data_IF_651722655761
#
_entry.id   IF_651722655761
#
_cell.length_a   1.000
_cell.length_b   1.000
_cell.length_c   1.000
_cell.angle_alpha   90.00
_cell.angle_beta   90.00
_cell.angle_gamma   90.00
#
_symmetry.space_group_name_H-M   'P 1'
#
loop_
_entity.id
_entity.type
_entity.pdbx_description
1 polymer ?
#
# COMPACT_ATOMS: atom_id res chain seq x y z
N UNK A 1 -23.43 -16.84 -14.80
CA UNK A 1 -22.46 -15.97 -15.91
C UNK A 1 -21.35 -16.37 -15.92
N UNK A 2 -20.62 -17.06 -17.04
CA UNK A 2 -19.31 -17.35 -17.40
C UNK A 2 -18.41 -16.85 -17.21
N UNK A 3 -17.63 -17.91 -16.83
CA UNK A 3 -15.95 -17.12 -16.01
C UNK A 3 -14.76 -17.20 -17.16
N UNK A 4 -14.78 -15.95 -17.41
CA UNK A 4 -13.22 -15.74 -18.06
C UNK A 4 -11.87 -15.46 -17.61
N UNK A 5 -11.56 -14.84 -16.58
CA UNK A 5 -10.51 -15.09 -15.83
C UNK A 5 -10.86 -14.12 -14.57
N UNK A 6 -9.32 -14.68 -13.42
CA UNK A 6 -9.23 -13.51 -12.83
C UNK A 6 -7.58 -13.33 -12.61
N UNK A 7 -7.19 -12.10 -12.23
CA UNK A 7 -5.74 -11.75 -12.01
C UNK A 7 -5.49 -10.95 -10.46
N UNK A 8 -4.41 -11.25 -9.75
CA UNK A 8 -4.46 -10.85 -8.03
C UNK A 8 -3.04 -10.24 -8.14
N UNK A 9 -2.67 -9.19 -7.36
CA UNK A 9 -1.29 -9.17 -6.90
C UNK A 9 -0.74 -10.22 -5.90
N UNK A 10 0.07 -10.55 -5.78
CA UNK A 10 1.44 -11.64 -4.97
C UNK A 10 1.75 -10.84 -3.48
N UNK A 11 0.91 -9.53 -2.99
CA UNK A 11 1.04 -8.43 -1.99
C UNK A 11 0.43 -8.64 -0.69
N UNK A 12 0.39 -10.05 -0.83
CA UNK A 12 -0.12 -10.11 0.62
C UNK A 12 0.50 -10.41 1.69
N UNK A 13 1.58 -9.91 1.83
CA UNK A 13 2.85 -9.68 3.07
C UNK A 13 2.85 -7.80 3.35
N UNK A 14 2.12 -7.50 2.41
CA UNK A 14 2.16 -5.61 2.38
C UNK A 14 0.70 -5.62 3.01
N UNK A 15 -0.26 -6.67 2.93
CA UNK A 15 -1.23 -6.73 3.73
C UNK A 15 -2.53 -6.20 3.00
N UNK A 16 -2.49 -5.85 1.53
CA UNK A 16 -3.78 -5.72 0.98
C UNK A 16 -3.23 -6.41 -0.34
N UNK A 17 -4.85 -6.98 -1.32
CA UNK A 17 -4.07 -7.46 -2.40
C UNK A 17 -5.19 -6.63 -3.16
N UNK A 18 -4.74 -6.65 -4.43
CA UNK A 18 -6.11 -6.15 -5.79
C UNK A 18 -6.29 -7.41 -6.96
N UNK A 19 -7.71 -7.18 -6.80
CA UNK A 19 -8.34 -8.81 -7.56
C UNK A 19 -8.96 -8.48 -8.66
N UNK A 20 -8.94 -8.91 -9.73
CA UNK A 20 -9.53 -8.45 -11.03
C UNK A 20 -10.49 -9.83 -11.20
N UNK A 21 -11.60 -10.15 -11.49
CA UNK A 21 -12.63 -10.72 -11.84
C UNK A 21 -13.08 -10.89 -13.31
N UNK A 22 -13.26 -11.04 -14.27
CA UNK A 22 -13.88 -10.91 -15.65
C UNK A 22 -14.61 -12.43 -16.12
N UNK A 23 -15.45 -11.54 -16.41
CA UNK A 23 -16.98 -12.38 -16.47
C UNK A 23 -17.86 -12.36 -18.01
N UNK A 24 -18.40 -13.00 -18.59
CA UNK A 24 -19.51 -12.90 -19.40
C UNK A 24 -20.54 -13.54 -19.21
N UNK A 25 -21.66 -12.42 -19.92
CA UNK A 25 -23.17 -13.39 -19.64
C UNK A 25 -23.94 -12.49 -21.14
N UNK A 26 -24.39 -13.63 -21.65
CA UNK A 26 -24.34 -13.20 -23.05
C UNK A 26 -23.56 -12.45 -24.23
N UNK A 27 -24.45 -11.05 -24.30
CA UNK A 27 -23.43 -9.94 -25.27
C UNK A 27 -22.70 -8.78 -24.02
N UNK A 28 -22.69 -8.67 -22.58
CA UNK A 28 -22.36 -8.56 -21.88
C UNK A 28 -21.41 -9.16 -20.96
N UNK A 29 -20.01 -8.13 -21.04
CA UNK A 29 -18.98 -8.69 -20.21
C UNK A 29 -18.52 -7.95 -18.90
N UNK A 30 -18.43 -8.56 -17.71
CA UNK A 30 -18.20 -7.81 -16.30
C UNK A 30 -16.99 -7.81 -16.28
N UNK A 31 -16.12 -6.83 -15.91
CA UNK A 31 -15.04 -6.41 -15.26
C UNK A 31 -15.09 -6.05 -13.69
N UNK A 32 -14.84 -7.03 -12.50
CA UNK A 32 -14.48 -6.35 -11.38
C UNK A 32 -13.34 -6.73 -10.59
N UNK A 33 -13.26 -5.30 -9.98
CA UNK A 33 -12.13 -4.79 -9.11
C UNK A 33 -12.45 -5.00 -7.80
N UNK A 34 -11.69 -6.09 -6.59
CA UNK A 34 -11.48 -5.94 -5.43
C UNK A 34 -10.33 -5.38 -4.83
N UNK A 35 -10.58 -4.52 -3.63
CA UNK A 35 -9.22 -4.50 -2.90
C UNK A 35 -9.62 -5.34 -1.61
N UNK A 36 -8.74 -6.21 -0.98
CA UNK A 36 -8.27 -7.50 -0.21
C UNK A 36 -7.61 -6.71 1.02
N UNK A 37 -8.35 -6.11 2.02
CA UNK A 37 -7.53 -6.07 2.90
C UNK A 37 -7.27 -6.88 3.58
N UNK A 38 -6.02 -7.22 4.62
CA UNK A 38 -5.50 -8.47 4.75
C UNK A 38 -5.57 -8.34 6.66
N UNK A 39 -5.59 -7.75 6.86
CA UNK A 39 -5.31 -7.13 8.69
C UNK A 39 -6.50 -7.25 8.80
N UNK A 40 -7.75 -6.18 8.35
CA UNK A 40 -8.64 -5.48 9.30
C UNK A 40 -10.13 -5.90 8.41
N UNK A 41 -10.14 -5.09 7.58
CA UNK A 41 -11.61 -4.63 6.62
C UNK A 41 -12.30 -5.87 5.75
N UNK A 42 -11.39 -6.34 5.48
CA UNK A 42 -11.57 -7.87 4.71
C UNK A 42 -11.64 -6.96 3.50
N UNK A 43 -12.91 -7.65 3.00
CA UNK A 43 -13.04 -6.62 1.04
C UNK A 43 -13.30 -4.87 2.01
N UNK A 44 -12.57 -4.31 1.09
CA UNK A 44 -12.53 -3.16 1.30
C UNK A 44 -12.50 -1.94 0.40
N UNK A 45 -12.77 -2.15 -0.77
CA UNK A 45 -13.44 -1.41 -2.35
C UNK A 45 -13.50 -1.91 -3.08
N UNK A 46 -14.46 -2.06 -3.80
CA UNK A 46 -15.26 -2.48 -4.90
C UNK A 46 -15.58 -1.98 -6.15
N UNK A 47 -15.35 -1.92 -7.66
CA UNK A 47 -15.66 -1.48 -8.74
C UNK A 47 -16.11 -2.93 -9.71
N UNK A 48 -17.50 -2.44 -10.40
CA UNK A 48 -17.81 -3.21 -11.57
C UNK A 48 -17.51 -2.08 -12.49
N UNK A 49 -17.23 -2.69 -13.89
CA UNK A 49 -17.21 -2.11 -15.00
C UNK A 49 -17.90 -3.41 -16.32
N UNK A 50 -19.19 -2.46 -16.65
CA UNK A 50 -19.77 -3.71 -17.33
C UNK A 50 -19.39 -2.83 -18.98
N UNK A 51 -19.09 -3.72 -19.80
CA UNK A 51 -18.50 -3.60 -21.21
C UNK A 51 -17.40 -2.61 -21.09
N UNK A 52 -16.58 -2.45 -20.48
CA UNK A 52 -15.15 -1.00 -20.06
C UNK A 52 -14.75 -1.54 -21.82
N UNK A 53 -14.32 -0.18 -22.16
CA UNK A 53 -12.99 -0.34 -23.14
C UNK A 53 -11.76 -0.86 -22.55
N UNK A 54 -10.36 -0.63 -23.54
CA UNK A 54 -9.37 -0.83 -22.87
C UNK A 54 -8.49 -0.27 -21.85
N UNK A 55 -9.17 1.43 -22.24
CA UNK A 55 -8.70 2.27 -21.86
C UNK A 55 -9.20 2.59 -19.98
N UNK A 56 -10.00 2.20 -20.03
CA UNK A 56 -11.08 2.45 -18.63
C UNK A 56 -10.87 0.69 -18.12
N UNK A 57 -10.42 0.20 -18.24
CA UNK A 57 -9.96 -1.55 -18.09
C UNK A 57 -8.74 -1.11 -17.29
N UNK A 58 -7.72 -0.60 -18.00
CA UNK A 58 -6.51 -0.35 -17.65
C UNK A 58 -6.47 0.52 -16.68
N UNK A 59 -7.48 1.66 -16.54
CA UNK A 59 -7.18 2.81 -15.49
C UNK A 59 -7.60 2.07 -14.30
N UNK A 60 -8.58 1.59 -14.30
CA UNK A 60 -9.36 0.75 -13.14
C UNK A 60 -8.48 -0.16 -12.08
N UNK A 61 -7.21 -0.90 -13.34
CA UNK A 61 -6.77 -1.80 -13.23
C UNK A 61 -5.69 -1.16 -11.92
N UNK A 62 -4.65 -0.25 -12.55
CA UNK A 62 -3.79 0.67 -12.32
C UNK A 62 -4.36 1.31 -11.21
N UNK A 63 -5.19 1.98 -11.02
CA UNK A 63 -6.01 2.88 -9.73
C UNK A 63 -6.09 1.61 -8.40
N UNK A 64 -6.04 0.24 -8.80
CA UNK A 64 -6.31 -1.03 -7.59
C UNK A 64 -4.94 -1.49 -7.70
N UNK A 65 -4.46 -1.55 -8.03
CA UNK A 65 -3.22 -3.09 -8.23
C UNK A 65 -1.67 -2.20 -9.06
N UNK A 66 -1.88 -0.65 -9.12
CA UNK A 66 -0.55 -0.17 -9.41
C UNK A 66 0.55 -0.32 -8.13
N UNK A 67 -0.44 0.70 -7.34
CA UNK A 67 0.54 0.78 -5.82
C UNK A 67 0.38 -0.45 -4.72
N UNK A 68 0.43 -1.53 -5.24
CA UNK A 68 0.54 -2.33 -4.07
C UNK A 68 1.82 -2.82 -4.32
N UNK A 69 3.24 -2.32 -5.57
CA UNK A 69 4.18 -2.86 -4.95
C UNK A 69 4.78 -3.92 -5.83
N UNK A 70 3.73 -5.11 -6.06
CA UNK A 70 3.95 -6.21 -6.01
C UNK A 70 3.28 -6.94 -7.70
N UNK A 71 3.98 -8.06 -8.38
CA UNK A 71 3.31 -8.75 -9.78
C UNK A 71 1.97 -9.07 -9.52
N UNK A 72 1.88 -9.54 -10.95
CA UNK A 72 -0.10 -9.94 -10.78
C UNK A 72 0.12 -11.15 -11.56
N UNK A 73 -1.13 -12.19 -11.20
CA UNK A 73 -0.76 -13.18 -11.73
C UNK A 73 -2.01 -13.60 -11.84
N UNK A 74 -2.23 -14.55 -13.01
CA UNK A 74 -3.70 -15.38 -12.95
C UNK A 74 -3.49 -16.53 -12.17
N UNK A 75 -4.83 -16.54 -11.62
CA UNK A 75 -5.46 -17.48 -10.36
C UNK A 75 -6.76 -18.53 -10.92
N UNK A 76 -7.18 -18.99 -10.44
CA UNK A 76 -7.82 -20.44 -10.54
C UNK A 76 -9.52 -19.13 -10.56
N UNK A 77 -10.93 -19.49 -10.73
CA UNK A 77 -12.18 -19.46 -10.72
C UNK A 77 -12.36 -19.66 -9.42
N UNK A 78 -12.02 -20.85 -8.24
CA UNK A 78 -12.46 -21.53 -7.45
C UNK A 78 -11.50 -20.95 -6.18
N UNK A 79 -9.86 -20.59 -6.85
CA UNK A 79 -9.58 -19.23 -5.96
C UNK A 79 -10.08 -18.26 -5.66
N UNK A 80 -10.45 -17.67 -6.74
CA UNK A 80 -10.93 -16.16 -6.99
C UNK A 80 -12.41 -16.13 -5.87
N UNK A 81 -13.35 -17.56 -5.97
CA UNK A 81 -14.35 -17.06 -5.62
C UNK A 81 -13.95 -17.32 -4.08
N UNK A 82 -13.30 -18.07 -3.76
CA UNK A 82 -12.78 -18.48 -2.36
C UNK A 82 -12.35 -16.96 -1.47
N UNK A 83 -11.35 -16.32 -2.08
CA UNK A 83 -10.92 -14.98 -1.70
C UNK A 83 -11.92 -14.35 -1.73
N UNK A 84 -12.68 -13.86 -2.22
CA UNK A 84 -14.03 -13.34 -2.39
C UNK A 84 -14.78 -13.44 -1.42
N UNK A 85 -15.09 -14.72 -0.97
CA UNK A 85 -15.81 -14.97 0.31
C UNK A 85 -15.19 -15.33 1.49
N UNK A 86 -13.90 -15.45 1.67
CA UNK A 86 -13.27 -15.19 3.28
C UNK A 86 -13.01 -14.08 3.45
N UNK A 87 -12.54 -13.26 2.70
CA UNK A 87 -12.69 -11.20 2.65
C UNK A 87 -14.15 -11.04 2.97
N UNK A 88 -15.04 -11.09 2.07
CA UNK A 88 -16.36 -10.79 3.08
C UNK A 88 -16.87 -11.51 4.23
N UNK A 89 -16.64 -12.84 4.72
CA UNK A 89 -16.50 -13.23 6.04
C UNK A 89 -15.67 -12.21 7.15
N UNK A 90 -14.88 -11.92 6.40
CA UNK A 90 -13.97 -11.36 7.87
C UNK A 90 -14.86 -9.74 7.92
N UNK A 91 -15.05 -9.06 6.65
CA UNK A 91 -16.23 -8.10 6.94
C UNK A 91 -17.47 -8.41 7.86
N UNK A 92 -18.18 -9.61 7.75
CA UNK A 92 -19.11 -10.23 8.82
C UNK A 92 -18.40 -10.31 10.08
N UNK A 93 -17.39 -10.85 9.98
CA UNK A 93 -16.80 -11.38 11.31
C UNK A 93 -16.55 -9.93 12.45
N UNK A 94 -16.39 -8.99 11.85
CA UNK A 94 -15.70 -7.85 12.76
C UNK A 94 -16.31 -6.59 12.13
N UNK A 95 -18.18 -7.33 11.90
CA UNK A 95 -19.36 -6.05 11.94
C UNK A 95 -18.96 -5.06 10.97
N UNK A 96 -18.21 -4.96 9.91
CA UNK A 96 -17.88 -4.00 8.92
C UNK A 96 -18.94 -3.92 8.05
N UNK A 97 -19.10 -2.91 7.21
CA UNK A 97 -20.11 -3.02 5.83
C UNK A 97 -18.98 -3.55 5.12
N UNK A 98 -19.96 -4.41 4.05
CA UNK A 98 -19.27 -4.98 3.10
C UNK A 98 -19.45 -3.45 1.91
N UNK A 99 -18.49 -3.31 0.67
CA UNK A 99 -18.32 -2.39 -0.16
C UNK A 99 -19.66 -1.93 -1.10
N UNK A 100 -19.80 -1.01 -1.41
CA UNK A 100 -20.98 -0.58 -2.21
C UNK A 100 -21.10 -1.89 -3.48
N UNK A 101 -22.64 -1.37 -4.09
CA UNK A 101 -23.29 -2.48 -5.18
C UNK A 101 -22.68 -3.61 -5.04
N UNK A 102 -22.95 -4.41 -3.86
CA UNK A 102 -22.98 -5.65 -3.64
C UNK A 102 -23.83 -6.91 -3.87
N UNK A 103 -24.89 -6.37 -5.01
CA UNK A 103 -26.12 -7.06 -6.07
C UNK A 103 -25.26 -7.16 -7.13
N UNK A 104 -24.41 -6.61 -7.35
CA UNK A 104 -23.19 -7.18 -8.51
C UNK A 104 -22.36 -8.29 -8.50
N UNK A 105 -22.01 -8.45 -7.15
CA UNK A 105 -20.91 -9.50 -6.59
C UNK A 105 -21.88 -10.97 -5.61
N UNK A 106 -23.09 -10.74 -5.11
CA UNK A 106 -23.68 -11.41 -4.63
C UNK A 106 -23.57 -13.00 -5.25
N UNK A 107 -23.73 -13.15 -6.56
CA UNK A 107 -23.68 -14.07 -6.97
C UNK A 107 -22.42 -15.21 -6.87
N UNK A 108 -21.30 -14.11 -6.41
CA UNK A 108 -20.27 -14.46 -5.94
C UNK A 108 -19.92 -15.53 -4.80
N UNK A 109 -20.68 -14.90 -4.05
CA UNK A 109 -20.89 -14.78 -2.43
C UNK A 109 -21.53 -16.28 -2.29
N UNK A 110 -22.53 -16.63 -3.13
CA UNK A 110 -23.43 -17.91 -3.27
C UNK A 110 -22.66 -19.17 -4.18
N UNK A 111 -21.67 -18.62 -5.01
CA UNK A 111 -21.09 -19.58 -5.81
C UNK A 111 -20.57 -20.67 -4.77
N UNK A 112 -20.89 -21.78 -5.41
CA UNK A 112 -20.59 -23.06 -5.45
C UNK A 112 -19.38 -23.47 -5.84
N UNK A 113 -18.18 -23.84 -5.44
CA UNK A 113 -16.85 -24.35 -6.12
C UNK A 113 -16.37 -25.25 -5.54
N UNK A 114 -15.22 -26.12 -6.19
CA UNK A 114 -14.50 -26.98 -5.69
C UNK A 114 -13.08 -26.72 -4.58
N UNK A 115 -12.81 -27.15 -3.23
CA UNK A 115 -11.88 -26.76 -2.84
C UNK A 115 -10.51 -26.52 -3.27
N UNK A 116 -10.36 -25.05 -2.35
CA UNK A 116 -8.98 -24.49 -2.57
C UNK A 116 -8.33 -25.24 -1.37
N UNK A 117 -7.15 -25.63 -1.43
CA UNK A 117 -5.72 -25.72 -0.89
C UNK A 117 -5.43 -23.85 -0.10
N UNK A 118 -6.16 -23.99 0.59
CA UNK A 118 -5.42 -22.41 1.35
C UNK A 118 -3.98 -22.42 1.57
N UNK A 119 -3.25 -23.31 2.04
CA UNK A 119 -2.03 -23.10 2.32
C UNK A 119 -1.36 -22.57 1.12
N UNK A 120 -1.50 -23.69 0.10
CA UNK A 120 -0.89 -23.45 -1.02
C UNK A 120 -1.07 -22.16 -1.95
N UNK A 121 -2.73 -22.03 -1.88
CA UNK A 121 -2.52 -20.32 -2.16
C UNK A 121 -2.37 -19.38 -1.53
N UNK A 122 -2.13 -19.39 -0.06
CA UNK A 122 -1.66 -18.00 0.72
C UNK A 122 -0.25 -17.77 0.49
N UNK A 123 0.90 -19.04 -0.19
CA UNK A 123 2.02 -18.79 -0.15
C UNK A 123 1.91 -18.36 -1.85
N UNK A 124 1.06 -18.83 -3.03
CA UNK A 124 0.96 -18.35 -3.81
C UNK A 124 0.56 -16.74 -3.64
N UNK A 125 -0.18 -16.08 -3.28
CA UNK A 125 -0.60 -14.93 -2.74
C UNK A 125 1.25 -13.99 -2.08
N UNK A 126 1.75 -14.36 -1.73
CA UNK A 126 2.88 -14.08 -1.04
C UNK A 126 4.21 -13.70 -2.23
N UNK A 127 4.56 -12.93 -2.29
CA UNK A 127 5.99 -12.21 -3.01
C UNK A 127 7.17 -13.55 -2.54
N UNK A 128 8.13 -13.67 -2.92
CA UNK A 128 8.95 -15.04 -2.96
C UNK A 128 9.93 -14.30 -2.01
N UNK A 129 10.21 -14.38 -1.08
CA UNK A 129 11.19 -13.69 -0.07
C UNK A 129 12.61 -13.90 -0.12
N UNK A 130 13.45 -13.08 -0.70
CA UNK A 130 14.94 -13.62 -1.35
C UNK A 130 16.00 -13.33 -0.11
N UNK A 131 15.96 -12.77 0.99
CA UNK A 131 16.72 -11.95 1.74
C UNK A 131 16.14 -12.57 3.56
N UNK A 132 16.93 -12.64 4.15
CA UNK A 132 16.79 -13.30 5.93
C UNK A 132 15.67 -11.57 5.95
N UNK A 133 16.88 -10.24 5.94
CA UNK A 133 16.35 -9.12 6.43
C UNK A 133 14.95 -9.20 5.67
N UNK A 134 14.49 -9.13 4.82
CA UNK A 134 13.22 -8.88 4.03
C UNK A 134 12.28 -9.82 4.98
N UNK A 135 12.64 -11.07 5.23
CA UNK A 135 11.26 -12.04 5.87
C UNK A 135 11.29 -11.20 7.09
N UNK A 136 12.32 -10.89 7.76
CA UNK A 136 12.10 -10.50 9.31
C UNK A 136 11.07 -9.16 9.40
N UNK A 137 11.65 -8.47 8.31
CA UNK A 137 10.79 -6.82 7.59
C UNK A 137 9.67 -7.20 7.77
N UNK A 138 9.12 -8.10 6.65
CA UNK A 138 7.42 -8.15 6.74
C UNK A 138 7.14 -8.88 8.29
N UNK A 139 7.81 -10.41 9.02
CA UNK A 139 7.42 -10.69 10.38
C UNK A 139 6.91 -9.40 11.35
N UNK A 140 8.14 -8.79 11.42
CA UNK A 140 7.54 -7.65 11.94
C UNK A 140 6.52 -6.78 12.02
N UNK A 141 6.36 -6.57 10.56
CA UNK A 141 5.30 -5.60 9.87
C UNK A 141 3.46 -6.63 10.40
N UNK A 142 3.77 -7.78 9.99
CA UNK A 142 2.58 -8.66 10.17
C UNK A 142 2.59 -8.97 11.72
N UNK A 143 3.36 -9.23 12.70
CA UNK A 143 3.29 -8.90 14.20
C UNK A 143 2.61 -7.61 14.48
N UNK A 144 2.85 -6.72 13.90
CA UNK A 144 2.40 -5.45 14.62
C UNK A 144 0.53 -5.19 14.30
N UNK A 145 0.56 -5.35 12.83
CA UNK A 145 -0.78 -5.63 12.22
C UNK A 145 -1.69 -6.15 12.79
N UNK A 146 -1.25 -7.37 13.66
CA UNK A 146 -1.90 -9.02 14.22
C UNK A 146 -2.24 -9.57 13.13
N UNK A 147 -1.50 -9.77 12.46
CA UNK A 147 -1.68 -10.66 11.06
C UNK A 147 -1.54 -12.07 11.41
N UNK A 148 -2.60 -12.79 12.02
CA UNK A 148 -3.12 -14.28 12.68
C UNK A 148 -2.39 -15.19 11.77
N UNK A 149 -3.01 -14.95 9.82
CA UNK A 149 -2.57 -15.51 9.56
C UNK A 149 -1.64 -15.84 8.37
N UNK A 150 -0.84 -14.60 8.71
CA UNK A 150 0.33 -14.60 8.40
C UNK A 150 1.48 -15.83 9.29
N UNK A 151 1.47 -14.74 10.23
CA UNK A 151 2.02 -15.30 11.75
C UNK A 151 1.45 -16.98 11.78
N UNK A 152 0.96 -16.91 11.82
CA UNK A 152 0.26 -19.10 11.93
C UNK A 152 0.90 -20.19 10.31
N UNK A 153 0.97 -19.35 9.13
CA UNK A 153 1.58 -19.92 8.08
C UNK A 153 3.51 -19.74 7.97
N UNK A 154 3.65 -18.77 8.63
CA UNK A 154 5.16 -18.48 8.53
C UNK A 154 5.66 -18.77 10.07
N UNK A 155 4.81 -19.65 10.92
CA UNK A 155 5.12 -20.30 12.01
C UNK A 155 5.80 -21.63 12.71
N UNK A 156 6.16 -22.13 12.30
CA UNK A 156 6.74 -23.78 13.59
C UNK A 156 6.34 -24.04 14.20
N UNK A 157 5.48 -22.46 15.31
CA UNK A 157 4.86 -23.02 16.49
C UNK A 157 3.78 -22.33 16.35
N UNK A 158 2.25 -23.11 16.43
CA UNK A 158 0.92 -22.45 16.31
C UNK A 158 0.65 -21.34 16.97
N UNK A 159 1.27 -21.04 18.33
CA UNK A 159 1.04 -20.02 19.54
C UNK A 159 1.38 -18.95 19.05
N UNK A 160 2.39 -18.36 17.89
CA UNK A 160 2.62 -17.49 17.73
C UNK A 160 1.61 -16.52 16.92
N UNK A 161 0.58 -17.45 16.40
CA UNK A 161 -0.24 -16.50 16.08
C UNK A 161 -1.03 -15.85 16.68
N UNK A 162 -1.07 -16.12 17.92
CA UNK A 162 -2.02 -15.76 19.39
C UNK A 162 -1.23 -14.64 20.09
N UNK A 163 0.61 -14.17 19.83
CA UNK A 163 0.98 -13.21 20.26
C UNK A 163 0.56 -11.95 19.81
N UNK A 164 1.00 -10.81 20.52
CA UNK A 164 0.46 -9.58 20.65
C UNK A 164 1.39 -8.25 21.12
N UNK A 165 1.55 -7.23 20.54
CA UNK A 165 1.80 -6.13 21.51
C UNK A 165 0.96 -4.91 21.40
N UNK A 166 0.34 -4.45 20.06
CA UNK A 166 -0.64 -3.82 19.88
C UNK A 166 -2.07 -3.76 20.21
N UNK A 167 -2.64 -3.03 20.55
CA UNK A 167 -4.57 -2.95 20.81
C UNK A 167 -5.16 -3.16 19.77
N UNK A 168 -4.88 -2.78 18.75
CA UNK A 168 -6.28 -2.38 17.31
C UNK A 168 -5.11 -3.56 16.51
N UNK A 169 -5.32 -3.34 14.99
CA UNK A 169 -4.12 -3.22 14.01
C UNK A 169 -3.39 -2.35 13.85
N UNK A 170 -1.50 -2.41 14.51
CA UNK A 170 -1.39 -1.33 14.07
C UNK A 170 -0.23 -1.09 13.06
N UNK A 171 0.34 0.44 13.06
CA UNK A 171 1.03 -0.05 11.68
C UNK A 171 2.47 0.62 12.33
N UNK A 172 3.33 -0.34 10.93
CA UNK A 172 4.81 -0.07 11.17
C UNK A 172 5.66 1.06 10.77
N UNK A 173 5.73 2.00 11.05
CA UNK A 173 6.41 3.01 10.62
C UNK A 173 7.95 3.05 10.47
N UNK A 174 8.66 2.61 11.49
CA UNK A 174 10.51 1.97 11.30
C UNK A 174 10.32 1.03 11.31
N UNK A 175 11.53 0.21 11.03
CA UNK A 175 12.24 -1.03 11.84
C UNK A 175 13.48 -1.49 11.11
N UNK A 176 14.41 -1.27 12.30
CA UNK A 176 15.74 -1.44 12.04
C UNK A 176 15.99 -2.84 12.35
N UNK A 177 17.00 -3.92 11.80
CA UNK A 177 17.02 -5.46 11.52
C UNK A 177 18.51 -5.31 12.43
N UNK A 178 19.04 -5.70 13.22
CA UNK A 178 20.15 -6.33 13.73
C UNK A 178 20.16 -8.16 14.21
N UNK A 179 21.44 -8.46 12.69
CA UNK A 179 21.54 -10.12 12.85
C UNK A 179 22.47 -9.93 14.45
N UNK A 180 22.01 -10.92 14.96
CA UNK A 180 23.12 -11.58 15.90
C UNK A 180 23.98 -12.31 15.70
N UNK A 181 22.87 -13.47 14.96
CA UNK A 181 23.80 -15.16 14.23
C UNK A 181 23.00 -15.13 13.74
N UNK A 182 23.33 -16.49 12.60
CA UNK A 182 22.32 -16.77 11.66
C UNK A 182 21.11 -17.42 12.18
N UNK A 183 19.68 -16.98 11.61
CA UNK A 183 18.41 -17.76 12.09
C UNK A 183 18.39 -17.08 13.50
N UNK A 184 19.11 -15.96 14.07
CA UNK A 184 18.41 -14.85 15.02
C UNK A 184 18.59 -13.17 14.71
N UNK A 185 17.44 -12.66 14.90
CA UNK A 185 17.44 -11.18 14.84
C UNK A 185 16.49 -10.47 16.07
N UNK A 186 17.26 -9.08 15.90
CA UNK A 186 16.68 -7.87 16.47
C UNK A 186 16.21 -7.06 16.08
N UNK A 187 14.49 -6.49 16.04
CA UNK A 187 13.83 -5.54 15.43
C UNK A 187 14.11 -4.10 16.38
N UNK A 188 14.10 -3.72 16.26
CA UNK A 188 14.22 -2.38 16.97
C UNK A 188 13.06 -0.81 16.31
N UNK A 189 11.65 -1.66 16.74
CA UNK A 189 10.52 -1.22 15.55
C UNK A 189 10.19 0.49 16.17
N UNK A 190 9.26 1.14 15.34
CA UNK A 190 8.06 2.46 15.83
C UNK A 190 6.84 1.83 14.99
N UNK A 191 6.00 1.99 16.15
CA UNK A 191 4.78 2.03 15.21
C UNK A 191 3.65 2.57 15.68
N UNK A 192 2.56 3.15 15.25
CA UNK A 192 1.46 3.35 15.57
C UNK A 192 0.29 2.70 15.82
N UNK A 193 -0.63 2.73 17.27
CA UNK A 193 -1.40 2.08 17.36
C UNK A 193 -2.63 2.95 18.35
N UNK A 194 -3.89 2.60 17.74
CA UNK A 194 -5.12 3.64 18.35
C UNK A 194 -4.39 5.31 18.67
N UNK A 195 -4.15 5.78 17.66
CA UNK A 195 -3.64 7.54 17.46
C UNK A 195 -2.43 7.65 18.93
N UNK A 196 -1.36 7.05 18.91
CA UNK A 196 -0.68 6.64 19.87
C UNK A 196 0.69 6.15 18.90
N UNK A 197 2.04 6.51 19.42
CA UNK A 197 3.06 6.06 18.75
C UNK A 197 4.13 4.96 19.97
N UNK A 198 4.57 4.00 19.72
CA UNK A 198 5.35 2.77 20.64
C UNK A 198 6.21 2.91 20.29
N UNK A 199 7.38 2.43 20.74
CA UNK A 199 8.69 1.94 20.64
C UNK A 199 8.88 0.42 21.01
N UNK A 200 9.24 -0.72 20.62
CA UNK A 200 9.63 -2.03 20.50
C UNK A 200 10.43 -2.68 20.25
N UNK A 201 11.28 -3.51 21.53
CA UNK A 201 12.23 -4.47 20.81
C UNK A 201 11.58 -5.52 20.54
N UNK A 202 11.98 -6.55 19.44
CA UNK A 202 11.27 -7.47 18.96
C UNK A 202 12.23 -8.60 18.87
N UNK A 203 12.69 -9.61 19.50
CA UNK A 203 13.76 -10.93 19.12
C UNK A 203 12.94 -11.80 18.11
N UNK A 204 13.37 -12.19 16.73
CA UNK A 204 12.76 -13.35 16.16
C UNK A 204 14.20 -14.31 15.92
N UNK A 205 13.40 -15.72 16.24
CA UNK A 205 14.33 -16.93 16.02
C UNK A 205 13.58 -17.37 14.31
N UNK A 206 14.54 -17.62 13.54
CA UNK A 206 13.77 -18.28 12.58
C UNK A 206 14.69 -19.39 11.75
N UNK A 207 13.85 -20.03 10.72
CA UNK A 207 14.55 -21.54 10.52
C UNK A 207 14.43 -21.20 8.81
N UNK A 208 14.54 -22.17 8.21
CA UNK A 208 14.06 -22.86 6.85
C UNK A 208 13.54 -24.06 6.74
N UNK A 209 12.30 -24.12 6.20
CA UNK A 209 11.41 -25.32 5.93
C UNK A 209 11.18 -25.77 4.26
N UNK A 210 10.41 -26.68 4.21
CA UNK A 210 10.37 -27.06 2.68
C UNK A 210 9.66 -25.48 1.57
N UNK A 211 9.16 -24.90 2.62
CA UNK A 211 8.13 -23.95 1.75
C UNK A 211 8.98 -22.42 2.42
N UNK A 212 9.98 -22.19 2.46
CA UNK A 212 11.08 -21.44 2.60
C UNK A 212 11.21 -21.36 4.43
N UNK A 213 11.58 -19.59 3.98
CA UNK A 213 11.49 -18.95 5.84
C UNK A 213 10.75 -19.20 6.85
N UNK A 214 10.76 -19.64 8.26
CA UNK A 214 9.75 -19.30 9.55
C UNK A 214 10.69 -18.72 10.51
N UNK A 215 9.31 -18.70 11.36
CA UNK A 215 9.65 -18.25 12.42
C UNK A 215 9.01 -19.34 13.36
N UNK A 216 10.85 -19.48 14.31
CA UNK A 216 10.38 -20.63 15.27
C UNK A 216 9.87 -19.89 16.85
N UNK A 217 10.46 -18.82 16.94
CA UNK A 217 9.77 -17.70 18.37
C UNK A 217 9.95 -16.71 18.22
N UNK A 218 9.00 -15.43 18.76
CA UNK A 218 9.19 -14.23 18.93
C UNK A 218 9.24 -14.33 20.30
N UNK A 219 10.59 -12.99 20.89
CA UNK A 219 10.62 -12.43 22.15
C UNK A 219 10.20 -11.68 22.15
N UNK A 220 9.51 -10.80 23.43
CA UNK A 220 8.94 -9.55 23.50
C UNK A 220 10.12 -9.05 24.13
N UNK A 221 10.56 -7.55 24.11
CA UNK A 221 11.71 -7.18 24.86
C UNK A 221 10.84 -5.82 25.61
N UNK A 222 11.24 -4.87 25.55
CA UNK A 222 10.85 -3.02 26.07
C UNK A 222 9.75 -3.33 25.46
N UNK A 223 8.54 -2.36 25.50
CA UNK A 223 7.62 -1.90 24.86
C UNK A 223 7.43 -0.38 25.38
N UNK A 224 7.36 0.74 24.49
CA UNK A 224 7.54 1.69 25.55
C UNK A 224 6.25 2.86 24.94
N UNK A 225 5.26 3.44 25.23
CA UNK A 225 4.92 4.70 24.18
C UNK A 225 5.71 5.99 24.10
N UNK A 226 5.72 6.57 23.49
CA UNK A 226 6.92 7.71 22.98
C UNK A 226 6.17 9.10 22.80
N UNK A 227 6.61 10.27 22.57
CA UNK A 227 5.86 11.38 22.27
C UNK A 227 6.13 11.26 20.51
N UNK A 228 5.19 11.97 20.24
CA UNK A 228 4.67 12.09 18.38
C UNK A 228 6.19 13.19 17.72
N UNK A 229 6.50 14.17 18.67
CA UNK A 229 7.46 14.99 18.15
C UNK A 229 9.16 13.97 17.94
N UNK A 230 9.63 13.19 18.98
CA UNK A 230 10.29 12.22 18.96
C UNK A 230 10.44 11.22 18.04
N UNK A 231 9.35 10.73 17.68
CA UNK A 231 9.25 9.91 16.39
C UNK A 231 9.23 10.30 14.90
N UNK A 232 8.45 12.02 14.92
CA UNK A 232 8.77 12.61 13.97
C UNK A 232 10.23 12.90 13.39
N UNK A 233 11.27 13.46 14.50
CA UNK A 233 12.04 13.07 14.27
C UNK A 233 13.26 12.14 13.92
N UNK A 234 12.92 11.01 15.05
CA UNK A 234 13.48 9.61 14.08
C UNK A 234 13.21 9.11 12.57
N UNK A 235 11.84 9.16 12.22
CA UNK A 235 11.76 8.43 10.95
C UNK A 235 11.67 9.76 10.14
N UNK A 236 12.33 11.21 10.30
CA UNK A 236 12.50 12.17 8.91
C UNK A 236 13.38 12.30 8.73
N UNK A 237 12.48 12.30 7.22
CA UNK A 237 13.87 12.09 5.99
C UNK A 237 13.47 14.02 5.35
N UNK A 238 14.66 14.23 4.15
CA UNK A 238 14.02 15.20 3.30
C UNK A 238 13.55 15.18 2.47
N UNK A 239 12.65 16.02 2.32
CA UNK A 239 11.69 16.64 1.12
C UNK A 239 12.37 17.43 0.36
N UNK A 240 12.26 17.20 -0.72
CA UNK A 240 13.12 18.10 -2.21
C UNK A 240 11.36 18.08 -2.65
N UNK A 241 11.15 19.75 -2.88
CA UNK A 241 9.79 20.11 -3.25
C UNK A 241 10.39 21.14 -4.74
N UNK A 242 9.51 20.79 -5.81
CA UNK A 242 9.48 21.41 -7.53
C UNK A 242 8.35 22.10 -7.22
N UNK A 243 8.38 23.19 -7.31
CA UNK A 243 7.03 24.18 -7.96
C UNK A 243 7.28 24.79 -9.02
N UNK A 244 5.79 23.95 -10.48
CA UNK A 244 5.66 24.19 -11.12
C UNK A 244 4.98 25.50 -11.39
N UNK A 245 4.66 26.32 -12.60
CA UNK A 245 3.81 27.21 -13.01
C UNK A 245 2.94 26.84 -14.16
N UNK A 246 1.87 26.22 -13.90
CA UNK A 246 0.44 25.68 -14.71
C UNK A 246 -0.02 26.65 -15.75
N UNK A 247 -0.02 27.35 -17.03
CA UNK A 247 -0.55 28.17 -18.00
C UNK A 247 -1.89 27.97 -18.13
N UNK A 248 -2.22 26.27 -18.43
CA UNK A 248 -3.38 26.18 -19.01
C UNK A 248 -3.96 25.08 -17.74
N UNK A 249 -4.46 25.31 -16.81
CA UNK A 249 -4.90 24.43 -15.62
C UNK A 249 -5.83 23.35 -15.66
N UNK A 250 -6.76 24.13 -16.60
CA UNK A 250 -7.86 22.95 -17.35
C UNK A 250 -7.78 21.77 -17.98
N UNK A 251 -6.93 22.29 -18.80
CA UNK A 251 -6.32 21.45 -19.95
C UNK A 251 -5.16 20.01 -19.24
N UNK A 252 -4.43 21.08 -18.81
CA UNK A 252 -3.39 20.14 -17.69
C UNK A 252 -3.77 19.37 -16.75
N UNK A 253 -4.58 19.71 -15.95
CA UNK A 253 -5.72 19.19 -14.84
C UNK A 253 -6.06 18.00 -15.42
N UNK A 254 -6.97 18.39 -16.34
CA UNK A 254 -7.69 16.68 -17.19
C UNK A 254 -6.41 15.84 -17.60
N UNK A 255 -5.63 16.34 -18.48
CA UNK A 255 -4.96 15.58 -18.99
C UNK A 255 -3.84 14.65 -17.78
N UNK A 256 -3.36 15.57 -16.86
CA UNK A 256 -2.54 14.70 -15.86
C UNK A 256 -3.00 13.98 -14.75
N UNK A 257 -4.48 14.50 -14.71
CA UNK A 257 -5.61 13.12 -13.43
C UNK A 257 -5.64 12.00 -14.19
N UNK A 258 -5.87 12.34 -15.44
CA UNK A 258 -5.78 10.87 -16.53
C UNK A 258 -4.64 9.85 -16.74
N UNK A 259 -3.41 10.66 -16.86
CA UNK A 259 -1.80 9.89 -17.41
C UNK A 259 -2.15 9.58 -15.69
N UNK A 260 -1.98 9.94 -14.67
CA UNK A 260 -1.75 9.81 -13.19
C UNK A 260 -3.07 8.46 -12.53
N UNK A 261 -3.65 7.16 -14.01
CA UNK A 261 -4.00 6.77 -13.17
C UNK A 261 -3.80 5.73 -11.98
N UNK A 262 -2.79 5.52 -11.98
CA UNK A 262 -2.13 4.66 -10.93
C UNK A 262 -1.36 5.61 -9.72
N UNK A 263 -1.88 6.62 -9.56
CA UNK A 263 -1.55 7.33 -8.56
C UNK A 263 -3.18 7.43 -7.06
N UNK A 264 -2.78 7.01 -6.03
CA UNK A 264 -4.31 7.21 -5.13
C UNK A 264 -4.06 8.82 -5.37
N UNK A 265 -5.77 9.08 -5.83
CA UNK A 265 -6.13 10.40 -5.57
C UNK A 265 -6.94 10.65 -4.28
N UNK A 266 -6.57 12.09 -3.39
CA UNK A 266 -7.18 12.63 -2.58
C UNK A 266 -7.40 13.99 -2.85
N UNK A 267 -8.61 14.48 -3.04
CA UNK A 267 -9.54 15.39 -2.47
C UNK A 267 -8.90 16.34 -1.65
N UNK A 268 -8.43 17.61 -1.62
CA UNK A 268 -8.67 18.95 -0.49
C UNK A 268 -9.47 20.36 -1.28
N UNK A 269 -9.39 20.59 -0.53
CA UNK A 269 -9.79 22.29 -0.33
C UNK A 269 -9.30 22.70 -1.54
N UNK A 270 -8.04 23.06 -1.90
CA UNK A 270 -7.71 24.10 -2.81
C UNK A 270 -6.98 23.29 -3.97
N UNK A 271 -7.20 21.86 -3.66
CA UNK A 271 -6.81 21.02 -5.25
C UNK A 271 -6.88 19.42 -4.93
N UNK A 272 -6.08 18.94 -5.49
CA UNK A 272 -5.72 17.34 -6.27
C UNK A 272 -4.60 16.90 -5.17
N UNK A 273 -4.57 16.07 -4.22
CA UNK A 273 -2.97 15.12 -4.14
C UNK A 273 -3.31 13.87 -5.03
N UNK A 274 -1.86 13.81 -5.75
CA UNK A 274 -1.77 12.41 -6.43
C UNK A 274 -0.49 11.68 -6.07
N UNK A 275 -0.74 10.67 -5.03
CA UNK A 275 0.29 9.71 -4.18
C UNK A 275 0.74 8.40 -5.64
N UNK A 276 1.84 9.14 -5.67
CA UNK A 276 2.55 7.69 -6.47
C UNK A 276 3.23 7.13 -5.08
N UNK A 277 3.03 5.54 -5.24
CA UNK A 277 3.88 4.39 -4.43
C UNK A 277 4.95 3.56 -5.75
N UNK A 278 5.99 3.10 -4.81
CA UNK A 278 7.29 2.30 -5.76
C UNK A 278 6.36 1.18 -6.41
N UNK A 279 7.20 0.48 -7.34
CA UNK A 279 6.39 -0.06 -8.58
C UNK A 279 6.53 -1.43 -7.83
N UNK A 280 7.55 -1.85 -6.69
CA UNK A 280 8.04 -2.56 -6.12
C UNK A 280 8.58 -2.84 -4.61
N UNK A 281 8.18 -3.80 -3.91
CA UNK A 281 8.91 -3.53 -2.41
C UNK A 281 10.19 -3.93 -2.46
N UNK A 282 11.26 -3.87 -3.01
CA UNK A 282 12.87 -4.22 -3.01
C UNK A 282 13.12 -3.35 -0.92
N UNK A 283 12.42 -1.91 -1.33
CA UNK A 283 12.80 -1.48 0.15
C UNK A 283 12.90 -2.29 1.53
N UNK A 284 12.11 -2.99 1.24
CA UNK A 284 11.70 -4.28 2.76
C UNK A 284 13.14 -5.16 2.52
N UNK A 285 13.69 -5.13 1.96
CA UNK A 285 15.14 -5.69 2.16
C UNK A 285 16.03 -5.24 2.88
N UNK A 286 15.83 -3.54 2.89
CA UNK A 286 16.79 -2.78 3.74
C UNK A 286 16.69 -3.16 5.27
N UNK A 287 18.25 -3.13 6.00
CA UNK A 287 18.54 -3.15 7.25
C UNK A 287 17.71 -2.38 8.08
N UNK A 288 17.34 -1.25 7.63
CA UNK A 288 16.46 0.03 7.98
C UNK A 288 15.57 0.34 7.18
N UNK A 289 14.13 -0.22 7.79
CA UNK A 289 12.23 -0.22 6.77
C UNK A 289 12.11 1.15 7.49
N UNK A 290 11.10 2.40 6.71
CA UNK A 290 10.72 3.09 6.41
C UNK A 290 9.15 3.03 6.00
N UNK A 291 8.33 3.38 6.25
CA UNK A 291 7.32 3.31 5.79
C UNK A 291 6.89 4.22 4.53
N UNK A 292 7.42 5.58 4.46
CA UNK A 292 7.75 6.49 3.93
C UNK A 292 8.59 5.94 2.29
N UNK A 293 9.54 5.03 2.86
CA UNK A 293 10.36 4.28 1.44
C UNK A 293 9.64 3.85 0.54
N UNK A 294 8.23 3.33 1.14
CA UNK A 294 6.84 2.82 -0.12
C UNK A 294 6.46 4.07 -1.35
N UNK A 295 6.31 5.34 -0.79
CA UNK A 295 6.68 6.53 -1.63
C UNK A 295 7.45 6.57 -2.86
N UNK A 296 6.82 7.29 -3.71
CA UNK A 296 7.57 7.72 -4.94
C UNK A 296 8.00 9.18 -5.16
N UNK A 297 6.58 9.67 -5.14
CA UNK A 297 6.16 10.54 -5.67
C UNK A 297 5.22 11.13 -4.92
N UNK A 298 4.69 12.72 -5.04
CA UNK A 298 3.70 13.15 -4.55
C UNK A 298 3.16 14.74 -5.10
N UNK A 299 2.20 14.24 -5.96
CA UNK A 299 1.68 15.58 -6.97
C UNK A 299 0.68 16.07 -6.49
N UNK A 300 0.87 17.59 -5.90
CA UNK A 300 -0.41 18.55 -5.51
C UNK A 300 -0.66 19.43 -6.13
N UNK A 301 -1.68 19.46 -7.45
CA UNK A 301 -2.26 20.16 -8.68
C UNK A 301 -3.11 21.11 -7.79
N UNK A 302 -2.52 22.66 -7.22
CA UNK A 302 -3.19 23.21 -6.62
C UNK A 302 -4.59 24.20 -7.79
N UNK A 303 -5.94 24.56 -7.41
CA UNK A 303 -6.78 25.13 -8.34
C UNK A 303 -6.13 26.32 -8.48
N UNK A 304 -4.42 27.09 -7.86
CA UNK A 304 -4.49 28.18 -8.11
C UNK A 304 -3.78 28.15 -9.65
N UNK A 305 -3.11 27.00 -10.12
CA UNK A 305 -2.34 27.13 -11.18
C UNK A 305 -0.71 26.80 -10.47
N UNK A 306 -0.60 25.98 -9.47
CA UNK A 306 1.13 25.64 -9.38
C UNK A 306 0.49 23.73 -9.48
N UNK A 307 1.53 23.00 -9.72
CA UNK A 307 1.87 21.91 -9.31
C UNK A 307 3.04 21.93 -8.82
N UNK A 308 2.67 21.74 -7.36
CA UNK A 308 3.90 21.27 -6.22
C UNK A 308 4.41 19.72 -6.39
N UNK A 309 5.44 19.56 -6.56
CA UNK A 309 5.93 17.59 -6.47
C UNK A 309 6.89 17.71 -5.41
N UNK A 310 6.58 16.48 -4.52
CA UNK A 310 7.19 16.24 -3.73
C UNK A 310 8.09 14.91 -3.28
N UNK A 311 9.65 14.71 -3.45
CA UNK A 311 10.31 13.46 -3.44
C UNK A 311 10.99 13.35 -2.07
N UNK A 312 11.36 12.41 -1.84
CA UNK A 312 12.10 11.45 -0.73
C UNK A 312 13.64 11.42 -0.91
N UNK A 313 13.71 11.24 -2.51
CA UNK A 313 14.72 11.08 -2.89
C UNK A 313 15.19 11.61 -4.37
N UNK A 314 16.28 12.49 -3.96
CA UNK A 314 17.47 13.74 -5.03
C UNK A 314 17.26 13.03 -6.45
N UNK A 315 17.59 11.40 -6.52
CA UNK A 315 17.84 10.93 -7.73
C UNK A 315 16.10 10.70 -8.49
N UNK A 316 15.34 10.36 -7.88
CA UNK A 316 13.86 10.32 -8.01
C UNK A 316 13.44 11.52 -8.65
N UNK A 317 13.48 12.98 -7.88
CA UNK A 317 13.64 14.19 -8.35
C UNK A 317 13.89 14.60 -9.56
N UNK A 318 15.07 14.36 -10.00
CA UNK A 318 15.84 14.61 -11.41
C UNK A 318 14.37 13.86 -12.13
N UNK A 319 14.59 12.50 -11.85
CA UNK A 319 13.48 11.86 -12.91
C UNK A 319 12.41 12.00 -13.36
N UNK A 320 11.98 12.16 -11.87
CA UNK A 320 10.26 13.42 -12.08
C UNK A 320 10.49 14.22 -12.83
N UNK A 321 11.26 15.28 -12.75
CA UNK A 321 11.35 16.63 -13.57
C UNK A 321 11.27 16.23 -14.96
N UNK A 322 12.11 15.54 -15.16
CA UNK A 322 12.48 15.36 -16.84
C UNK A 322 11.81 14.41 -17.08
N UNK A 323 10.59 14.09 -16.94
CA UNK A 323 9.76 13.46 -17.13
C UNK A 323 8.18 14.04 -17.35
N UNK A 324 8.44 14.92 -15.75
CA UNK A 324 7.54 16.07 -16.41
C UNK A 324 7.26 17.46 -17.32
N UNK A 325 8.38 17.65 -17.50
CA UNK A 325 8.63 18.63 -18.72
C UNK A 325 8.93 18.11 -20.15
N UNK A 326 9.45 17.06 -20.38
CA UNK A 326 9.32 15.94 -21.52
C UNK A 326 7.83 16.10 -21.53
N UNK A 327 6.63 15.71 -20.92
CA UNK A 327 5.58 15.24 -21.32
C UNK A 327 3.96 16.11 -21.43
N UNK A 328 4.89 17.25 -20.38
CA UNK A 328 3.80 18.33 -20.35
C UNK A 328 4.10 20.04 -20.35
N UNK A 329 5.65 19.85 -21.00
CA UNK A 329 6.77 21.46 -20.76
C UNK A 329 5.49 22.64 -21.60
N UNK A 330 4.93 21.98 -22.63
CA UNK A 330 3.98 22.97 -23.00
C UNK A 330 2.71 23.71 -22.05
N UNK A 331 2.49 22.79 -21.16
CA UNK A 331 1.92 23.76 -19.74
C UNK A 331 2.38 24.41 -18.95
N UNK A 332 4.01 23.48 -18.86
CA UNK A 332 4.21 23.03 -17.17
C UNK A 332 5.62 23.80 -17.59
N UNK A 333 6.25 25.09 -16.51
CA UNK A 333 7.64 25.51 -16.54
C UNK A 333 7.90 25.49 -15.02
N UNK A 334 9.24 24.92 -14.82
CA UNK A 334 10.06 24.21 -13.18
C UNK A 334 9.85 26.44 -12.45
N UNK A 335 9.99 26.41 -11.90
CA UNK A 335 9.88 28.22 -10.97
C UNK A 335 10.73 27.83 -10.06
N UNK A 336 10.74 27.07 -8.77
CA UNK A 336 12.06 27.15 -7.85
C UNK A 336 11.74 25.58 -7.39
N UNK A 337 12.60 25.63 -6.01
CA UNK A 337 12.73 24.43 -5.72
C UNK A 337 13.71 24.24 -4.10
N UNK A 338 13.16 23.28 -3.72
CA UNK A 338 13.23 23.90 -1.93
C UNK A 338 13.62 22.31 -1.52
N UNK A 339 14.51 22.18 -0.18
CA UNK A 339 14.93 20.72 0.10
C UNK A 339 14.19 21.40 1.78
N UNK A 340 13.85 20.71 2.39
CA UNK A 340 13.02 20.83 3.69
C UNK A 340 13.51 19.43 5.02
N UNK A 341 14.11 19.60 5.71
CA UNK A 341 14.31 18.44 6.98
C UNK A 341 13.14 18.32 7.38
N UNK A 342 12.02 17.20 6.23
CA UNK A 342 10.70 17.01 6.96
C UNK A 342 10.02 17.33 5.81
N UNK A 343 8.62 16.76 5.82
CA UNK A 343 7.78 16.25 4.82
C UNK A 343 6.65 17.66 5.48
N UNK A 344 6.48 18.53 4.42
CA UNK A 344 5.47 19.67 4.28
C UNK A 344 4.47 19.44 3.77
N UNK A 345 4.53 18.82 2.28
CA UNK A 345 3.37 18.74 1.75
C UNK A 345 2.33 18.41 1.78
N UNK A 346 1.84 17.39 3.02
CA UNK A 346 0.69 17.27 3.30
C UNK A 346 -0.12 18.55 4.31
N UNK A 347 0.84 19.21 4.93
CA UNK A 347 0.56 20.12 5.23
C UNK A 347 0.12 21.33 4.84
N UNK A 348 0.92 21.54 3.46
CA UNK A 348 0.61 22.44 2.42
C UNK A 348 -0.88 22.27 2.09
N UNK A 349 -1.18 20.94 1.97
CA UNK A 349 -2.32 20.22 0.91
C UNK A 349 -3.53 20.13 1.94
N UNK A 350 -3.30 20.44 3.33
CA UNK A 350 -4.51 20.75 3.90
C UNK A 350 -4.74 22.36 4.78
N UNK A 351 -3.77 23.23 4.57
CA UNK A 351 -3.75 24.75 4.56
C UNK A 351 -4.35 25.49 3.96
N UNK A 352 -5.02 26.74 3.88
CA UNK A 352 -5.90 27.14 2.99
C UNK A 352 -5.10 28.54 2.08
N UNK A 353 -3.94 28.54 2.42
CA UNK A 353 -3.20 29.25 1.45
C UNK A 353 -3.32 29.03 -0.42
N UNK A 354 -2.96 29.86 -1.05
CA UNK A 354 -3.58 29.87 -2.67
C UNK A 354 -1.80 28.88 -2.76
N UNK A 355 -0.62 29.51 -2.34
CA UNK A 355 0.30 29.43 -3.49
C UNK A 355 1.05 28.30 -2.10
N UNK A 356 2.12 27.64 -2.42
CA UNK A 356 3.33 27.37 -1.68
C UNK A 356 4.09 28.62 -1.18
N UNK A 357 4.19 29.56 -1.89
CA UNK A 357 5.15 30.76 -1.37
C UNK A 357 4.39 31.16 -0.34
N UNK A 358 2.85 31.36 -0.47
CA UNK A 358 1.89 32.18 1.01
C UNK A 358 1.93 30.94 2.09
N UNK A 359 1.89 29.49 1.65
CA UNK A 359 2.35 28.81 2.80
C UNK A 359 3.17 28.76 3.45
N UNK A 360 4.34 29.39 3.29
CA UNK A 360 5.83 29.11 3.20
C UNK A 360 5.81 30.56 4.10
N UNK A 361 5.32 31.69 3.49
CA UNK A 361 5.75 33.01 4.30
C UNK A 361 4.72 33.15 5.80
N UNK A 362 3.92 31.79 5.93
CA UNK A 362 2.85 32.11 7.28
C UNK A 362 3.95 30.88 8.58
N UNK A 363 5.06 30.63 7.90
CA UNK A 363 5.52 29.63 8.99
C UNK A 363 6.70 30.29 10.16
#
# INVERSE_FOLDING_TARGET
MEFLYAKITNSRLMGSMGLRMSWKNKNKKLDQYFLLDCEGLGLADYMGIYNGDDKRLFNEEERLMGGLGSDRMYISKEEAVFLVKEYAGKNIRYGKPLPENKDEYDFILEMETDPVDKKSLFFKLCKKIESDVEFINYMAMRFIARDREALGQYSLNPELKNMKITYANGTLLKNSVRKLKTGNYICSCIYEDRNAYFTANIGFSTDTSKEGYCVRSIKIGKVSQVDCLDVLDEIKRDEYIGIYIIDDIENFKRQFIEDMSHCLKSPFEKGVMLTQFKPDNSHVAAGEYLISNDLDSIFFVSDSGQLVVSNYDMDVRIDVDSKLLSRYGEYLSLNDEFIFSGSLIYDFAQDIAESFYEFLSKR
#
